data_IF_088240293349
#
_entry.id   IF_088240293349
#
_cell.length_a   1.000
_cell.length_b   1.000
_cell.length_c   1.000
_cell.angle_alpha   90.00
_cell.angle_beta   90.00
_cell.angle_gamma   90.00
#
_symmetry.space_group_name_H-M   'P 1'
#
loop_
_entity.id
_entity.type
_entity.pdbx_description
1 polymer ?
#
# COMPACT_ATOMS: atom_id res chain seq x y z
N UNK A 1 4.06 1.02 -16.10
CA UNK A 1 3.34 -0.52 -16.30
C UNK A 1 3.57 -1.48 -15.10
N UNK A 2 2.68 -2.42 -14.99
CA UNK A 2 3.13 -3.40 -14.02
C UNK A 2 3.40 -4.97 -14.23
N UNK A 3 3.49 -5.79 -12.77
CA UNK A 3 4.17 -7.15 -12.89
C UNK A 3 3.24 -7.72 -11.87
N UNK A 4 2.72 -8.71 -12.41
CA UNK A 4 1.71 -9.55 -11.55
C UNK A 4 2.27 -11.26 -11.58
N UNK A 5 2.95 -11.78 -10.10
CA UNK A 5 3.55 -13.14 -10.31
C UNK A 5 2.64 -13.58 -9.24
N UNK A 6 2.62 -15.17 -9.99
CA UNK A 6 2.28 -16.13 -8.57
C UNK A 6 3.16 -16.84 -8.24
N UNK A 7 3.70 -17.38 -7.39
CA UNK A 7 4.67 -18.53 -6.97
C UNK A 7 3.98 -19.84 -6.17
N UNK A 8 3.99 -20.64 -6.12
CA UNK A 8 3.36 -22.24 -5.56
C UNK A 8 4.38 -22.73 -4.33
N UNK A 9 3.43 -23.05 -3.29
CA UNK A 9 3.95 -23.64 -2.10
C UNK A 9 3.75 -25.09 -2.07
N UNK A 10 4.34 -26.21 -1.52
CA UNK A 10 3.78 -27.17 -1.28
C UNK A 10 3.06 -27.29 -0.21
N UNK A 11 2.98 -26.56 0.70
CA UNK A 11 1.96 -26.17 1.95
C UNK A 11 0.96 -25.42 1.55
N UNK A 12 -0.07 -26.01 1.91
CA UNK A 12 -1.39 -25.05 2.21
C UNK A 12 -1.30 -23.83 3.21
N UNK A 13 -1.83 -22.30 3.27
CA UNK A 13 -1.93 -21.61 3.94
C UNK A 13 -3.31 -21.94 4.56
N UNK A 14 -3.70 -21.56 6.29
CA UNK A 14 -5.15 -21.95 6.58
C UNK A 14 -5.58 -20.64 6.87
N UNK A 15 -4.87 -19.34 6.77
CA UNK A 15 -5.51 -18.06 6.67
C UNK A 15 -4.88 -17.57 5.29
N UNK A 16 -6.02 -16.33 5.29
CA UNK A 16 -5.36 -15.18 4.51
C UNK A 16 -4.40 -14.25 4.80
N UNK A 17 -3.44 -13.86 4.30
CA UNK A 17 -2.75 -12.79 4.85
C UNK A 17 -2.06 -12.34 3.17
N UNK A 18 -2.63 -10.68 3.51
CA UNK A 18 -2.06 -9.48 2.89
C UNK A 18 -1.91 -8.67 3.11
N UNK A 19 -0.28 -7.88 2.27
CA UNK A 19 0.53 -7.40 2.19
C UNK A 19 -0.10 -5.67 1.63
N UNK A 20 0.07 -4.86 2.22
CA UNK A 20 -0.20 -3.46 1.46
C UNK A 20 0.95 -2.53 1.43
N UNK A 21 1.29 -1.72 0.41
CA UNK A 21 1.97 -0.44 0.65
C UNK A 21 1.53 0.60 1.09
N UNK A 22 1.47 1.18 2.48
CA UNK A 22 1.15 2.00 3.09
C UNK A 22 0.84 3.52 2.78
N UNK A 23 0.84 4.17 1.23
CA UNK A 23 0.92 5.02 0.21
C UNK A 23 -0.73 5.30 0.20
N UNK A 24 -1.38 5.60 1.12
CA UNK A 24 -3.07 6.62 0.97
C UNK A 24 -4.09 5.98 0.08
N UNK A 25 -3.71 4.35 -0.47
CA UNK A 25 -4.93 4.12 -0.72
C UNK A 25 -6.38 3.19 -0.20
N UNK A 26 -6.85 4.27 1.04
CA UNK A 26 -7.58 3.60 2.25
C UNK A 26 -8.70 3.05 1.86
N UNK A 27 -8.98 2.98 0.34
CA UNK A 27 -10.65 2.68 -0.26
C UNK A 27 -10.17 0.84 -0.39
N UNK A 28 -8.74 0.66 -1.17
CA UNK A 28 -8.36 -0.96 -1.16
C UNK A 28 -8.68 -1.80 -0.16
N UNK A 29 -7.92 -1.00 1.04
CA UNK A 29 -7.53 -1.75 2.26
C UNK A 29 -9.28 -1.93 3.40
N UNK A 30 -9.89 -1.24 2.84
CA UNK A 30 -11.37 -1.40 3.45
C UNK A 30 -12.01 -2.86 2.93
N UNK A 31 -11.53 -2.84 1.56
CA UNK A 31 -12.75 -4.26 0.80
C UNK A 31 -11.39 -5.30 1.36
N UNK A 32 -10.10 -5.63 1.97
CA UNK A 32 -9.62 -6.50 2.73
C UNK A 32 -9.36 -6.88 4.23
N UNK A 33 -9.75 -5.40 4.86
CA UNK A 33 -10.39 -5.40 5.79
C UNK A 33 -11.46 -6.32 6.49
N UNK A 34 -12.54 -6.58 5.66
CA UNK A 34 -13.42 -7.39 5.71
C UNK A 34 -12.88 -9.11 5.83
N UNK A 35 -11.64 -9.57 5.34
CA UNK A 35 -11.18 -10.58 5.62
C UNK A 35 -9.59 -10.58 6.42
N UNK A 36 -9.66 -10.25 7.06
CA UNK A 36 -9.06 -10.30 8.33
C UNK A 36 -8.23 -9.11 9.04
N UNK A 37 -7.80 -9.03 10.32
CA UNK A 37 -7.31 -8.15 11.44
C UNK A 37 -6.06 -6.96 10.87
N UNK A 38 -5.53 -6.75 11.66
CA UNK A 38 -4.86 -5.88 11.85
C UNK A 38 -3.42 -6.54 12.35
N UNK A 39 -2.10 -7.14 11.65
CA UNK A 39 -1.35 -7.94 12.24
C UNK A 39 0.35 -7.27 12.62
N UNK A 40 0.25 -6.56 13.31
CA UNK A 40 1.34 -5.55 14.21
C UNK A 40 2.72 -6.38 14.00
N UNK A 41 3.74 -6.25 13.17
CA UNK A 41 5.64 -6.70 13.24
C UNK A 41 6.25 -6.23 13.75
N UNK A 42 7.32 -6.53 14.31
CA UNK A 42 8.10 -6.34 15.08
C UNK A 42 8.77 -5.05 14.08
N UNK A 43 9.36 -5.26 13.03
CA UNK A 43 10.14 -4.36 11.94
C UNK A 43 9.47 -3.08 11.91
N UNK A 44 10.24 -2.00 12.39
CA UNK A 44 10.08 -0.85 12.08
C UNK A 44 9.72 -0.50 11.09
N UNK A 45 10.77 -0.79 10.67
CA UNK A 45 11.28 0.05 8.98
C UNK A 45 9.70 -0.40 8.37
N UNK A 46 9.45 -1.89 8.34
CA UNK A 46 8.66 -2.59 7.21
C UNK A 46 7.19 -2.14 7.96
N UNK A 47 7.21 -1.98 8.90
CA UNK A 47 5.82 -1.47 9.54
C UNK A 47 5.49 0.25 8.95
N UNK A 48 6.49 0.46 8.81
CA UNK A 48 6.20 2.16 8.27
C UNK A 48 5.93 2.29 6.93
N UNK A 49 6.50 1.50 6.34
CA UNK A 49 6.09 1.15 4.31
C UNK A 49 5.17 -0.30 3.63
N UNK A 50 4.75 -0.87 4.96
CA UNK A 50 3.86 -1.63 4.77
C UNK A 50 2.75 -1.75 5.92
N UNK A 51 1.62 -2.50 5.34
CA UNK A 51 0.24 -2.46 6.55
C UNK A 51 0.05 -3.92 6.17
N UNK A 52 -0.30 -5.05 7.43
CA UNK A 52 -0.61 -6.03 7.17
C UNK A 52 -2.10 -6.55 7.66
N UNK A 53 -2.80 -6.97 6.98
CA UNK A 53 -4.15 -7.68 7.47
C UNK A 53 -4.15 -9.23 7.28
N UNK A 54 -4.53 -9.73 8.48
CA UNK A 54 -4.54 -11.52 8.51
C UNK A 54 -5.66 -11.97 8.91
N UNK A 55 -6.21 -13.32 8.58
CA UNK A 55 -7.23 -14.07 9.22
C UNK A 55 -6.88 -14.96 9.79
N UNK A 56 -5.17 -15.04 10.23
CA UNK A 56 -4.54 -15.73 11.22
C UNK A 56 -3.08 -14.87 11.27
N UNK A 57 -3.27 -14.94 12.69
CA UNK A 57 -2.25 -13.46 13.33
C UNK A 57 -0.63 -13.99 13.51
N UNK A 58 -1.10 -15.56 13.86
CA UNK A 58 0.33 -16.16 13.81
C UNK A 58 0.37 -17.02 12.73
N UNK A 59 0.01 -17.71 11.80
CA UNK A 59 0.58 -17.88 10.49
C UNK A 59 1.31 -16.70 9.59
N UNK A 60 0.57 -15.20 9.84
CA UNK A 60 1.04 -13.94 9.54
C UNK A 60 2.78 -13.94 9.62
N UNK A 61 3.16 -14.12 10.77
CA UNK A 61 4.27 -14.02 11.39
C UNK A 61 5.23 -15.10 11.18
N UNK A 62 4.40 -16.00 10.48
CA UNK A 62 5.70 -17.44 10.06
C UNK A 62 5.81 -17.47 8.17
N UNK A 63 5.25 -16.72 8.14
CA UNK A 63 4.75 -16.41 6.51
C UNK A 63 5.36 -14.91 6.22
N UNK A 64 5.42 -14.33 7.07
CA UNK A 64 6.49 -12.83 7.03
C UNK A 64 7.62 -12.68 7.92
N UNK A 65 8.47 -13.61 7.38
CA UNK A 65 10.11 -13.82 8.13
C UNK A 65 10.55 -12.72 7.77
N UNK A 66 11.57 -12.69 8.78
CA UNK A 66 12.27 -11.13 8.72
C UNK A 66 13.41 -11.23 7.01
N UNK A 67 13.47 -12.27 6.39
CA UNK A 67 14.10 -12.51 5.09
C UNK A 67 12.64 -12.23 4.54
N UNK A 68 12.26 -12.05 4.25
CA UNK A 68 10.55 -12.24 3.09
C UNK A 68 10.20 -10.60 3.48
N UNK A 69 10.15 -10.03 4.79
CA UNK A 69 10.19 -8.57 4.81
C UNK A 69 10.86 -7.49 4.28
N UNK A 70 12.18 -8.11 4.10
CA UNK A 70 13.45 -7.75 3.98
C UNK A 70 13.18 -7.97 2.32
N UNK A 71 13.42 -8.80 1.61
CA UNK A 71 13.29 -8.54 0.29
C UNK A 71 12.11 -7.47 0.05
N UNK A 72 10.90 -7.90 0.48
CA UNK A 72 10.07 -6.01 0.15
C UNK A 72 10.57 -4.89 0.36
N UNK A 73 10.94 -4.57 0.98
CA UNK A 73 12.05 -3.40 1.27
C UNK A 73 12.75 -3.17 0.02
N UNK A 74 13.40 -4.23 0.02
CA UNK A 74 14.31 -4.51 -1.38
C UNK A 74 13.77 -4.00 -2.24
N UNK A 75 12.66 -4.49 -2.58
CA UNK A 75 12.02 -4.26 -3.68
C UNK A 75 11.71 -2.51 -3.90
N UNK A 76 10.80 -2.41 -2.67
CA UNK A 76 10.60 -1.12 -2.77
C UNK A 76 11.77 0.15 -3.20
N UNK A 77 13.16 -0.78 -2.49
CA UNK A 77 14.16 0.51 -2.87
C UNK A 77 14.61 0.81 -4.09
N UNK A 78 14.19 -0.49 -4.96
CA UNK A 78 14.47 -0.11 -6.18
C UNK A 78 13.51 0.51 -6.67
N UNK A 79 12.27 0.20 -6.74
CA UNK A 79 11.18 0.92 -7.15
C UNK A 79 10.48 1.79 -6.01
N UNK A 80 11.32 3.10 -5.38
CA UNK A 80 10.31 3.54 -4.58
C UNK A 80 8.83 4.09 -4.80
N UNK A 81 8.53 4.40 -5.85
CA UNK A 81 7.26 5.12 -6.38
C UNK A 81 6.29 4.23 -6.85
N UNK A 82 6.92 2.36 -6.66
CA UNK A 82 5.69 1.42 -7.16
C UNK A 82 5.30 0.52 -6.08
N UNK A 83 4.06 0.62 -6.25
CA UNK A 83 2.63 -0.33 -5.59
C UNK A 83 2.94 -1.50 -5.36
N UNK A 84 3.55 -1.90 -4.43
CA UNK A 84 3.87 -3.26 -3.97
C UNK A 84 2.88 -3.80 -3.14
N UNK A 85 2.41 -4.48 -3.62
CA UNK A 85 0.86 -5.86 -2.67
C UNK A 85 1.39 -7.08 -2.88
N UNK A 86 1.41 -8.03 -1.62
CA UNK A 86 1.38 -9.50 -1.79
C UNK A 86 0.55 -9.74 -1.06
N UNK A 87 -0.32 -11.17 -1.39
CA UNK A 87 -1.79 -11.67 -0.95
C UNK A 87 -0.81 -13.40 -0.64
N UNK A 88 -0.67 -13.77 0.23
CA UNK A 88 -0.64 -15.42 0.94
C UNK A 88 -2.62 -15.76 0.83
N UNK A 89 -2.57 -16.81 0.30
CA UNK A 89 -4.08 -17.40 -0.40
C UNK A 89 -3.72 -18.99 -0.47
N UNK A 90 -4.29 -19.92 0.55
CA UNK A 90 -4.54 -21.28 -0.35
C UNK A 90 -2.45 -21.64 -0.22
N UNK A 91 -2.22 -22.41 -1.20
CA UNK A 91 -0.78 -22.94 -1.82
C UNK A 91 -0.23 -21.61 -2.34
N UNK A 92 -0.58 -20.65 -2.15
CA UNK A 92 -0.36 -19.52 -3.54
C UNK A 92 0.49 -17.87 -2.56
N UNK A 93 1.19 -17.18 -3.06
CA UNK A 93 1.87 -16.31 -2.90
C UNK A 93 1.49 -15.54 -4.23
N UNK A 94 0.96 -14.38 -4.19
CA UNK A 94 0.74 -13.37 -5.28
C UNK A 94 1.25 -12.25 -5.03
N UNK A 95 2.09 -11.74 -5.77
CA UNK A 95 3.22 -10.41 -5.69
C UNK A 95 2.29 -9.54 -6.85
N UNK A 96 1.86 -8.24 -6.54
CA UNK A 96 2.02 -7.37 -7.87
C UNK A 96 2.77 -6.20 -7.39
N UNK A 97 3.03 -5.40 -8.13
CA UNK A 97 4.07 -4.85 -8.70
C UNK A 97 3.76 -3.36 -9.26
N UNK A 98 3.14 -2.71 -9.06
CA UNK A 98 2.63 -1.65 -10.17
C UNK A 98 3.76 -0.13 -10.39
N UNK A 99 3.99 -0.43 -11.41
CA UNK A 99 5.45 0.69 -11.73
C UNK A 99 5.09 2.30 -12.23
N UNK A 100 3.19 2.33 -12.70
CA UNK A 100 2.92 3.61 -12.53
C UNK A 100 2.64 4.01 -11.06
N UNK A 101 3.67 4.92 -10.73
CA UNK A 101 3.44 6.03 -9.42
C UNK A 101 2.30 6.72 -10.47
N UNK A 102 1.46 7.39 -9.48
CA UNK A 102 0.18 7.79 -9.26
C UNK A 102 0.21 9.36 -10.63
N UNK A 103 0.22 8.81 -11.98
CA UNK A 103 0.28 9.80 -13.14
C UNK A 103 -1.77 10.16 -12.65
N UNK A 104 -1.86 11.33 -11.79
CA UNK A 104 -2.81 12.01 -11.26
C UNK A 104 -2.66 13.04 -9.93
N UNK A 105 -1.94 14.05 -10.28
CA UNK A 105 -2.87 15.08 -11.39
C UNK A 105 -4.19 15.18 -10.97
N UNK A 106 -4.55 15.23 -10.06
CA UNK A 106 -5.96 15.80 -10.01
C UNK A 106 -6.62 16.16 -7.64
N UNK A 107 -6.02 15.92 -7.12
CA UNK A 107 -5.73 16.01 -5.85
C UNK A 107 -5.34 17.12 -5.24
N UNK A 108 -3.76 18.05 -6.23
CA UNK A 108 -3.27 18.50 -5.15
C UNK A 108 -3.78 20.42 -5.82
N UNK A 109 -4.21 20.54 -6.68
CA UNK A 109 -4.68 21.62 -7.40
C UNK A 109 -5.83 22.14 -7.87
N UNK A 110 -7.03 21.79 -6.84
CA UNK A 110 -8.38 22.61 -6.70
C UNK A 110 -8.01 23.03 -5.47
N UNK A 111 -7.03 23.38 -4.46
CA UNK A 111 -7.10 24.39 -3.24
C UNK A 111 -5.83 25.74 -3.40
N UNK A 112 -6.20 25.63 -4.31
CA UNK A 112 -5.19 26.88 -4.28
C UNK A 112 -5.81 28.08 -5.46
N UNK A 113 -6.86 27.90 -6.12
CA UNK A 113 -7.42 28.83 -6.89
C UNK A 113 -8.54 29.60 -6.03
N UNK A 114 -9.12 29.61 -4.86
CA UNK A 114 -10.08 30.28 -3.95
C UNK A 114 -9.47 31.02 -3.06
N UNK A 115 -8.76 30.94 -2.76
CA UNK A 115 -7.68 31.96 -2.00
C UNK A 115 -7.13 33.47 -2.78
N UNK A 116 -6.99 33.33 -4.22
CA UNK A 116 -5.90 34.35 -4.81
C UNK A 116 -7.39 35.27 -5.31
N UNK A 117 -8.65 34.71 -5.73
CA UNK A 117 -9.80 35.61 -6.70
C UNK A 117 -10.22 36.29 -5.28
N UNK A 118 -10.27 36.13 -4.04
CA UNK A 118 -10.69 36.63 -2.89
C UNK A 118 -9.72 38.28 -2.85
N UNK A 119 -8.56 37.82 -2.43
CA UNK A 119 -7.62 38.87 -2.70
C UNK A 119 -7.28 40.23 -3.46
N UNK A 120 -7.41 39.85 -4.53
CA UNK A 120 -7.73 40.49 -6.33
C UNK A 120 -8.36 41.71 -6.18
N UNK A 121 -9.73 41.56 -5.33
CA UNK A 121 -11.12 42.32 -5.70
C UNK A 121 -10.82 43.14 -4.43
N UNK A 122 -10.15 43.42 -3.24
CA UNK A 122 -10.10 43.97 -2.03
C UNK A 122 -9.06 45.27 -2.47
N UNK A 123 -8.69 45.52 -3.19
CA UNK A 123 -8.14 46.82 -3.87
C UNK A 123 -8.21 48.38 -4.47
N UNK A 124 -8.96 48.24 -5.32
CA UNK A 124 -9.91 48.69 -6.07
C UNK A 124 -10.93 49.44 -5.81
N UNK A 125 -11.43 50.08 -5.10
CA UNK A 125 -13.48 50.71 -5.27
C UNK A 125 -12.65 51.76 -6.80
N UNK A 126 -13.21 51.68 -7.86
CA UNK A 126 -13.41 52.49 -8.72
C UNK A 126 -14.09 53.70 -8.42
N UNK A 127 -13.91 54.57 -8.96
CA UNK A 127 -14.46 55.84 -9.05
C UNK A 127 -15.30 56.46 -9.11
#
# INVERSE_FOLDING_TARGET
SGLLARFSFPKDFQGSTVVLTDSGFFNWAAGFSQKGERVTLEDPVFEKQFQVYSSDQVEARYLLTPSFMQRLLDIRNVFPDAQIQAAFEQSHLYLAIDTKSASGDELGFRRQRHEQTHFAAKRYPAL
#
